data_IF_441423176831
#
_entry.id   IF_441423176831
#
_cell.length_a   1.000
_cell.length_b   1.000
_cell.length_c   1.000
_cell.angle_alpha   90.00
_cell.angle_beta   90.00
_cell.angle_gamma   90.00
#
_symmetry.space_group_name_H-M   'P 1'
#
loop_
_entity.id
_entity.type
_entity.pdbx_description
1 polymer ?
#
# COMPACT_ATOMS: atom_id res chain seq x y z
N UNK A 1 1.83 -2.32 8.08
CA UNK A 1 2.05 -3.53 7.05
C UNK A 1 0.39 -3.03 6.23
N UNK A 2 0.91 -3.10 4.90
CA UNK A 2 -0.45 -2.53 3.80
C UNK A 2 -0.80 -3.12 4.07
N UNK A 3 -1.39 -4.28 4.05
CA UNK A 3 -2.50 -5.26 4.60
C UNK A 3 -3.17 -4.69 5.99
N UNK A 4 -2.75 -4.16 6.97
CA UNK A 4 -3.49 -3.61 7.84
C UNK A 4 -5.09 -3.36 7.74
N UNK A 5 -5.17 -2.70 6.86
CA UNK A 5 -6.78 -2.26 6.22
C UNK A 5 -7.30 -3.32 5.28
N UNK A 6 -8.18 -3.66 5.46
CA UNK A 6 -9.26 -4.94 5.19
C UNK A 6 -9.62 -4.73 3.71
N UNK A 7 -10.00 -3.03 3.42
CA UNK A 7 -10.27 -2.58 1.80
C UNK A 7 -8.88 -3.20 0.83
N UNK A 8 -7.80 -2.72 0.78
CA UNK A 8 -6.73 -2.84 0.86
C UNK A 8 -6.55 -4.70 0.75
N UNK A 9 -6.78 -5.62 1.33
CA UNK A 9 -6.40 -6.99 1.42
C UNK A 9 -7.67 -7.31 0.12
N UNK A 10 -8.78 -6.89 0.67
CA UNK A 10 -10.42 -7.42 -0.04
C UNK A 10 -9.98 -7.08 -1.91
N UNK A 11 -9.26 -6.00 -1.91
CA UNK A 11 -9.05 -5.57 -3.21
C UNK A 11 -8.10 -5.75 -3.84
N UNK A 12 -6.78 -6.30 -3.42
CA UNK A 12 -6.10 -6.87 -4.01
C UNK A 12 -6.37 -8.72 -4.33
N UNK A 13 -7.42 -9.28 -3.49
CA UNK A 13 -7.95 -10.83 -3.52
C UNK A 13 -8.64 -10.92 -4.94
N UNK A 14 -9.27 -9.86 -4.80
CA UNK A 14 -10.53 -9.07 -6.08
C UNK A 14 -9.98 -8.90 -7.21
N UNK A 15 -8.77 -8.53 -7.22
CA UNK A 15 -8.34 -7.67 -8.66
C UNK A 15 -6.87 -8.23 -8.78
N UNK A 16 -6.61 -9.08 -7.92
CA UNK A 16 -4.97 -9.91 -8.47
C UNK A 16 -3.68 -8.69 -8.54
N UNK A 17 -4.01 -7.59 -8.01
CA UNK A 17 -3.19 -6.51 -7.73
C UNK A 17 -3.69 -5.18 -6.82
N UNK A 18 -2.96 -4.47 -6.24
CA UNK A 18 -3.31 -3.47 -5.36
C UNK A 18 -2.05 -2.38 -5.32
N UNK A 19 -1.93 -1.18 -5.58
CA UNK A 19 -0.71 0.06 -4.69
C UNK A 19 -1.02 0.39 -4.08
N UNK A 20 -0.19 0.54 -2.76
CA UNK A 20 -0.19 0.94 -2.14
C UNK A 20 1.38 1.64 -1.25
N UNK A 21 0.77 2.67 -0.63
CA UNK A 21 2.10 3.63 0.64
C UNK A 21 2.28 3.28 1.47
N UNK A 22 3.73 3.06 1.89
CA UNK A 22 4.18 2.97 2.80
C UNK A 22 5.48 4.19 3.28
N UNK A 23 5.40 4.48 4.44
CA UNK A 23 6.14 5.67 5.16
C UNK A 23 7.22 5.29 4.96
N UNK A 24 8.00 6.10 5.10
CA UNK A 24 9.50 5.59 5.60
C UNK A 24 9.69 5.72 7.17
N UNK A 25 10.16 4.25 7.31
CA UNK A 25 10.30 4.13 8.70
C UNK A 25 11.92 4.18 9.00
N UNK A 26 12.64 4.92 10.26
CA UNK A 26 13.58 5.71 10.58
C UNK A 26 14.74 3.82 11.63
N UNK A 27 13.42 3.27 11.65
CA UNK A 27 14.16 1.94 12.01
C UNK A 27 14.83 0.56 11.05
N UNK A 28 16.21 0.95 10.72
CA UNK A 28 17.27 0.09 10.10
C UNK A 28 18.21 0.94 10.40
N UNK A 29 19.66 -0.27 11.02
CA UNK A 29 20.74 1.04 11.16
C UNK A 29 21.25 1.71 9.77
N UNK A 30 20.85 1.22 8.89
CA UNK A 30 21.46 1.54 7.02
C UNK A 30 20.58 2.43 6.06
N UNK A 31 19.36 2.82 6.66
CA UNK A 31 18.52 4.05 6.18
C UNK A 31 17.23 3.09 5.72
N UNK A 32 16.88 3.56 5.01
CA UNK A 32 14.80 3.29 4.41
C UNK A 32 15.15 2.07 4.04
N UNK A 33 15.16 0.49 4.57
CA UNK A 33 14.89 -0.55 3.33
C UNK A 33 13.72 -0.51 2.33
N UNK A 34 13.39 -0.55 1.69
CA UNK A 34 12.39 -1.13 0.99
C UNK A 34 12.11 -2.46 1.00
N UNK A 35 10.66 -3.16 1.30
CA UNK A 35 10.66 -4.68 1.81
C UNK A 35 9.61 -4.59 -0.03
N UNK A 36 10.68 -5.22 -0.95
CA UNK A 36 10.84 -5.55 -2.08
C UNK A 36 10.95 -6.93 -2.37
N UNK A 37 10.24 -7.08 -3.71
CA UNK A 37 10.27 -8.87 -3.78
C UNK A 37 9.16 -9.46 -3.41
N UNK A 38 9.35 -11.02 -3.18
CA UNK A 38 8.41 -12.16 -3.07
C UNK A 38 8.30 -12.26 -1.48
N UNK A 39 7.45 -12.05 -1.27
CA UNK A 39 6.42 -12.06 0.81
C UNK A 39 4.89 -12.71 0.28
N UNK A 40 4.52 -12.54 1.73
CA UNK A 40 2.73 -13.05 1.46
C UNK A 40 2.12 -12.09 2.13
N UNK A 41 1.11 -11.92 2.21
CA UNK A 41 -0.42 -11.37 2.79
C UNK A 41 -0.74 -12.12 3.60
N UNK A 42 -1.17 -11.75 4.94
CA UNK A 42 -2.05 -12.19 6.32
C UNK A 42 -3.09 -11.16 6.14
N UNK A 43 -3.62 -12.34 6.73
CA UNK A 43 -5.49 -11.66 7.01
C UNK A 43 -5.41 -10.65 7.75
N UNK A 44 -4.67 -10.23 9.07
CA UNK A 44 -4.36 -9.51 9.66
C UNK A 44 -2.74 -9.42 10.41
N UNK A 45 -2.70 -8.66 11.20
CA UNK A 45 -0.83 -8.64 11.71
C UNK A 45 -0.06 -10.21 12.42
N UNK A 46 -1.11 -11.16 12.70
CA UNK A 46 -0.47 -12.21 13.34
C UNK A 46 -1.85 -13.15 12.75
N UNK A 47 -2.21 -12.66 12.06
CA UNK A 47 -3.27 -13.73 11.23
C UNK A 47 -2.76 -14.89 10.26
N UNK A 48 -3.60 -15.95 9.77
CA UNK A 48 -2.98 -17.05 8.78
C UNK A 48 -2.51 -16.02 7.42
N UNK A 49 -1.66 -16.38 6.75
CA UNK A 49 -1.28 -16.04 5.13
C UNK A 49 -2.70 -16.61 4.55
N UNK A 50 -2.83 -15.39 3.76
CA UNK A 50 -4.10 -15.56 2.61
C UNK A 50 -3.41 -15.45 1.04
N UNK A 51 -2.45 -15.18 0.61
CA UNK A 51 -1.16 -15.30 -0.63
C UNK A 51 -0.38 -14.99 -0.28
N UNK A 52 0.42 -16.11 -1.54
CA UNK A 52 1.64 -15.11 -1.70
C UNK A 52 1.82 -14.17 -2.78
N UNK A 53 2.74 -13.27 -2.86
CA UNK A 53 2.57 -11.82 -2.97
C UNK A 53 4.03 -11.59 -3.63
N UNK A 54 4.02 -10.27 -4.99
CA UNK A 54 5.19 -9.79 -5.54
C UNK A 54 4.95 -8.22 -4.97
N UNK A 55 6.19 -7.92 -4.53
CA UNK A 55 6.03 -6.41 -4.16
C UNK A 55 7.15 -5.62 -5.08
N UNK A 56 6.29 -4.77 -6.11
CA UNK A 56 7.87 -3.80 -6.35
C UNK A 56 7.81 -2.17 -6.23
N UNK A 57 8.43 -1.33 -5.81
CA UNK A 57 8.42 0.21 -5.79
C UNK A 57 8.42 0.41 -7.00
N UNK A 58 7.68 1.25 -6.58
CA UNK A 58 6.84 2.22 -8.26
C UNK A 58 7.87 3.42 -8.04
N UNK A 59 7.29 4.98 -6.62
CA UNK A 59 7.47 5.83 -7.22
C UNK A 59 7.64 6.40 -5.61
N UNK A 60 8.76 7.07 -5.28
CA UNK A 60 8.61 7.82 -4.13
C UNK A 60 7.88 9.06 -3.98
N UNK A 61 7.51 9.59 -2.95
CA UNK A 61 6.73 10.08 -2.19
C UNK A 61 6.89 10.79 -1.22
N UNK A 62 7.11 12.45 -1.40
CA UNK A 62 7.65 13.23 -0.32
C UNK A 62 5.85 14.25 -0.93
N UNK A 63 6.43 14.75 0.77
CA UNK A 63 5.22 16.28 1.18
C UNK A 63 5.01 17.33 -0.29
N UNK A 64 5.95 17.27 -0.72
CA UNK A 64 6.14 18.19 -1.88
C UNK A 64 4.89 17.71 -3.82
N UNK A 65 5.13 16.21 -3.33
CA UNK A 65 4.76 15.68 -4.46
C UNK A 65 3.40 14.61 -4.63
N UNK A 66 3.20 14.30 -3.23
CA UNK A 66 2.27 13.93 -2.85
C UNK A 66 0.80 13.69 -3.41
N UNK A 67 0.22 15.34 -3.48
CA UNK A 67 -0.91 15.25 -4.60
C UNK A 67 -0.63 14.98 -5.55
N UNK A 68 0.58 14.93 -6.30
CA UNK A 68 0.61 14.38 -7.76
C UNK A 68 0.56 13.06 -7.78
N UNK A 69 1.25 12.20 -7.07
CA UNK A 69 1.37 10.86 -7.14
C UNK A 69 0.33 10.09 -6.79
N UNK A 70 -0.38 10.42 -5.13
CA UNK A 70 -0.88 9.27 -4.96
C UNK A 70 -2.44 9.67 -5.82
N UNK A 71 -2.93 10.24 -6.55
CA UNK A 71 -3.99 10.40 -7.61
C UNK A 71 -3.93 9.33 -8.68
N UNK A 72 -2.60 9.17 -9.14
CA UNK A 72 -2.04 8.50 -10.14
C UNK A 72 -2.16 7.11 -9.78
N UNK A 73 -2.24 6.51 -8.94
CA UNK A 73 -2.84 5.33 -8.00
C UNK A 73 -4.15 5.00 -7.45
N UNK A 74 -4.60 5.59 -6.87
CA UNK A 74 -5.60 5.87 -5.62
C UNK A 74 -6.64 4.84 -6.31
N UNK A 75 -6.99 4.72 -7.49
CA UNK A 75 -8.24 4.37 -8.52
C UNK A 75 -7.77 2.07 -8.36
N UNK A 76 -6.53 2.03 -7.90
CA UNK A 76 -6.06 0.71 -7.91
C UNK A 76 -5.45 0.40 -6.63
N UNK A 77 -5.86 1.51 -5.30
CA UNK A 77 -5.41 1.44 -3.85
C UNK A 77 -6.25 0.71 -2.89
N UNK A 78 -7.94 0.27 -3.45
CA UNK A 78 -8.87 -0.25 -2.68
C UNK A 78 -9.43 1.06 -2.16
N UNK A 79 -9.29 2.07 -1.90
CA UNK A 79 -9.72 3.28 -1.67
C UNK A 79 -10.36 3.94 -2.79
N UNK A 80 -10.74 3.32 -3.89
CA UNK A 80 -11.57 4.37 -4.85
C UNK A 80 -13.13 4.86 -4.47
N UNK A 81 -13.70 3.63 -3.88
CA UNK A 81 -15.16 4.22 -3.63
C UNK A 81 -15.49 5.65 -3.05
N UNK A 82 -14.73 6.15 -2.59
CA UNK A 82 -15.07 7.84 -2.44
C UNK A 82 -14.41 8.65 -2.94
N UNK A 83 -13.20 8.79 -4.11
CA UNK A 83 -12.25 9.72 -4.64
C UNK A 83 -13.15 10.23 -6.06
N UNK A 84 -13.74 11.56 -5.77
CA UNK A 84 -14.16 12.42 -7.33
C UNK A 84 -12.47 11.96 -8.09
N UNK A 85 -12.85 12.23 -9.23
CA UNK A 85 -11.34 12.37 -9.82
C UNK A 85 -10.66 13.54 -9.92
N UNK A 86 -9.48 13.06 -9.48
CA UNK A 86 -7.81 13.73 -9.22
C UNK A 86 -8.28 14.04 -7.50
N UNK A 87 -9.17 13.19 -6.52
CA UNK A 87 -8.81 13.50 -5.70
C UNK A 87 -8.77 12.53 -4.72
N UNK A 88 -7.36 11.99 -4.05
CA UNK A 88 -7.13 11.78 -3.04
C UNK A 88 -6.79 11.61 -1.61
N UNK A 89 -8.16 12.36 -1.08
CA UNK A 89 -8.03 12.69 -0.12
C UNK A 89 -8.56 11.63 0.44
N UNK A 90 -9.64 10.55 0.33
CA UNK A 90 -9.68 8.97 0.97
C UNK A 90 -8.61 8.12 1.66
N UNK A 91 -7.34 8.00 0.71
CA UNK A 91 -6.37 7.20 0.45
C UNK A 91 -5.32 8.37 1.14
N UNK A 92 -5.10 9.51 1.48
CA UNK A 92 -4.16 10.42 2.59
C UNK A 92 -4.81 10.01 3.65
N UNK A 93 -6.12 10.45 4.10
CA UNK A 93 -6.79 10.21 5.75
C UNK A 93 -6.73 8.61 5.41
N UNK A 94 -6.52 7.71 5.18
CA UNK A 94 -6.47 6.53 5.05
C UNK A 94 -5.46 6.40 5.55
N UNK A 95 -4.22 7.00 5.35
CA UNK A 95 -2.75 6.70 5.20
C UNK A 95 -2.89 7.33 6.71
N UNK A 96 -2.88 8.48 6.84
CA UNK A 96 -3.29 9.61 8.33
C UNK A 96 -3.55 8.60 9.22
N UNK A 97 -4.53 7.60 9.31
CA UNK A 97 -5.27 7.07 10.55
C UNK A 97 -4.11 5.53 10.24
N UNK A 98 -3.58 5.48 9.59
CA UNK A 98 -2.77 4.07 9.70
C UNK A 98 -1.24 4.30 10.76
N UNK A 99 -1.15 5.62 9.80
CA UNK A 99 0.47 5.98 10.83
C UNK A 99 0.37 6.97 12.06
N UNK A 100 -0.68 7.82 12.15
CA UNK A 100 -1.19 8.75 13.23
C UNK A 100 -0.80 9.66 13.39
N UNK A 101 0.26 9.86 11.70
CA UNK A 101 1.10 10.76 11.39
C UNK A 101 0.58 11.20 9.52
N UNK A 102 0.56 12.48 9.67
CA UNK A 102 0.76 12.78 7.84
C UNK A 102 1.72 12.38 7.15
N UNK A 103 1.84 11.84 5.54
CA UNK A 103 2.32 11.06 4.70
C UNK A 103 3.18 12.12 4.13
N UNK A 104 4.44 12.06 5.38
CA UNK A 104 5.28 13.44 5.16
C UNK A 104 6.36 12.50 3.52
N UNK A 105 6.93 11.44 3.78
CA UNK A 105 7.76 10.79 2.79
C UNK A 105 7.46 9.26 2.99
N UNK A 106 7.43 8.99 1.58
CA UNK A 106 7.44 7.33 1.71
C UNK A 106 7.34 6.44 -0.12
N UNK A 107 7.02 5.73 -0.24
CA UNK A 107 6.94 5.14 -1.13
C UNK A 107 5.80 4.43 -1.70
N UNK A 108 5.28 4.52 -3.03
CA UNK A 108 4.08 3.46 -3.87
C UNK A 108 5.28 1.88 -4.52
N UNK A 109 4.03 1.34 -4.14
CA UNK A 109 4.39 -0.32 -3.88
C UNK A 109 3.29 -1.15 -5.11
N UNK A 110 3.45 -1.41 -5.94
CA UNK A 110 2.54 -2.48 -6.92
C UNK A 110 2.67 -3.58 -5.65
N UNK A 111 1.82 -3.96 -5.19
CA UNK A 111 1.56 -5.40 -5.05
C UNK A 111 0.24 -6.36 -6.06
N UNK A 112 1.21 -7.37 -6.38
CA UNK A 112 0.69 -8.14 -7.07
C UNK A 112 0.29 -9.90 -6.42
N UNK A 113 -0.42 -10.15 -6.83
CA UNK A 113 -0.95 -11.64 -6.23
C UNK A 113 0.34 -12.84 -7.31
N UNK A 114 0.41 -13.28 -6.51
CA UNK A 114 1.57 -14.42 -7.39
C UNK A 114 0.59 -15.63 -7.16
N UNK A 115 0.38 -16.14 -8.71
CA UNK A 115 0.06 -17.30 -8.87
C UNK A 115 0.01 -18.60 -8.69
N UNK A 116 -0.22 -18.99 -7.62
CA UNK A 116 0.20 -20.36 -6.18
C UNK A 116 -0.69 -20.27 -5.30
N UNK A 117 -1.83 -21.21 -5.65
CA UNK A 117 -2.63 -21.80 -4.94
C UNK A 117 -3.31 -20.80 -3.06
N UNK A 118 -4.66 -19.99 -3.86
CA UNK A 118 -5.30 -20.24 -2.37
C UNK A 118 -5.36 -21.13 -1.83
N UNK A 119 -5.22 -21.63 -0.84
CA UNK A 119 -5.56 -23.22 0.09
C UNK A 119 -6.87 -22.71 1.03
#
# INVERSE_FOLDING_TARGET
>A
MIFANEKVRAYLLKHGIVYSFRMDHPKTSDGVRKQIGNDWAAAYRTGPKIADIHITPMEPVHEDNLFQVLPKYARESGFYLSCIPGKADAWVTAIEQLNKNKPIQGWIYKVTLREGRVK
#
